data_IF_665622424770
#
_entry.id   IF_665622424770
#
_cell.length_a   1.000
_cell.length_b   1.000
_cell.length_c   1.000
_cell.angle_alpha   90.00
_cell.angle_beta   90.00
_cell.angle_gamma   90.00
#
_symmetry.space_group_name_H-M   'P 1'
#
loop_
_entity.id
_entity.type
_entity.pdbx_description
1 polymer ?
#
# COMPACT_ATOMS: atom_id res chain seq x y z
N UNK A 1 -14.71 15.16 9.22
CA UNK A 1 -15.28 14.13 8.28
C UNK A 1 -14.10 12.87 8.47
N UNK A 2 -14.57 11.57 8.64
CA UNK A 2 -13.79 10.18 8.59
C UNK A 2 -12.94 9.85 7.26
N UNK A 3 -11.67 9.02 7.46
CA UNK A 3 -11.73 8.31 6.35
C UNK A 3 -11.62 6.51 7.17
N UNK A 4 -11.92 5.81 5.97
CA UNK A 4 -12.14 4.32 6.15
C UNK A 4 -10.73 4.32 5.43
N UNK A 5 -9.91 3.33 5.41
CA UNK A 5 -9.12 2.43 5.20
C UNK A 5 -8.61 1.34 5.28
N UNK A 6 -9.51 1.02 4.08
CA UNK A 6 -9.22 -1.04 3.60
C UNK A 6 -7.60 -1.42 4.12
N UNK A 7 -8.03 -2.31 5.12
CA UNK A 7 -6.43 -3.18 5.44
C UNK A 7 -6.50 -4.56 5.14
N UNK A 8 -7.66 -5.01 4.37
CA UNK A 8 -7.92 -6.14 3.92
C UNK A 8 -7.24 -7.43 3.49
N UNK A 9 -6.96 -8.24 3.42
CA UNK A 9 -6.30 -9.49 2.38
C UNK A 9 -4.73 -9.45 3.14
N UNK A 10 -4.53 -11.34 2.96
CA UNK A 10 -3.49 -11.72 3.64
C UNK A 10 -1.93 -11.48 3.45
N UNK A 11 -2.31 -10.78 2.25
CA UNK A 11 -0.17 -10.26 1.72
C UNK A 11 0.24 -11.25 1.26
N UNK A 12 -0.37 -12.55 0.34
CA UNK A 12 0.29 -13.56 -0.08
C UNK A 12 0.96 -13.32 -1.04
N UNK A 13 0.83 -12.59 -1.96
CA UNK A 13 1.86 -11.85 -2.92
C UNK A 13 3.20 -11.98 -2.41
N UNK A 14 2.87 -11.29 -1.82
CA UNK A 14 4.72 -10.33 -0.63
C UNK A 14 5.15 -11.90 0.14
N UNK A 15 4.77 -12.59 0.18
CA UNK A 15 5.32 -14.07 1.01
C UNK A 15 6.64 -13.86 0.19
N UNK A 16 8.00 -13.94 1.32
CA UNK A 16 7.74 -14.53 2.99
C UNK A 16 7.40 -13.44 3.92
N UNK A 17 7.67 -11.94 3.72
CA UNK A 17 7.52 -10.75 4.39
C UNK A 17 6.43 -10.68 4.95
N UNK A 18 5.08 -11.05 4.35
CA UNK A 18 4.05 -11.33 5.56
C UNK A 18 3.73 -12.58 5.82
N UNK A 19 4.76 -13.35 6.49
CA UNK A 19 4.33 -14.55 7.13
C UNK A 19 3.85 -14.52 8.83
N UNK A 20 4.59 -13.46 8.56
CA UNK A 20 4.28 -12.73 10.39
C UNK A 20 4.07 -11.37 10.40
N UNK A 21 4.21 -10.52 9.61
CA UNK A 21 3.55 -9.22 9.61
C UNK A 21 2.58 -9.01 8.70
N UNK A 22 1.45 -8.36 9.18
CA UNK A 22 -0.03 -7.77 7.92
C UNK A 22 1.19 -6.51 6.74
N UNK A 23 0.30 -7.01 5.69
CA UNK A 23 0.89 -6.00 4.56
C UNK A 23 1.31 -4.58 5.26
N UNK A 24 0.33 -3.98 5.44
CA UNK A 24 0.32 -2.64 5.71
C UNK A 24 1.01 -1.68 6.74
N UNK A 25 1.95 -3.06 7.94
CA UNK A 25 2.79 -2.58 8.46
C UNK A 25 4.09 -3.56 8.08
N UNK A 26 4.41 -3.97 7.30
CA UNK A 26 5.75 -3.44 6.20
C UNK A 26 5.96 -2.11 6.32
N UNK A 27 7.76 -2.03 6.58
CA UNK A 27 8.25 -0.68 6.09
C UNK A 27 8.80 -0.34 5.61
N UNK A 28 8.49 1.29 4.89
CA UNK A 28 8.53 1.16 3.35
C UNK A 28 9.41 2.77 4.01
N UNK A 29 10.48 3.04 3.98
CA UNK A 29 11.99 3.80 4.28
C UNK A 29 11.65 4.12 5.70
N UNK A 30 11.00 2.90 5.79
CA UNK A 30 11.45 3.30 7.81
C UNK A 30 10.41 3.53 8.25
N UNK A 31 8.90 3.75 7.59
CA UNK A 31 7.67 4.34 7.89
C UNK A 31 6.81 2.88 7.59
N UNK A 32 5.75 2.29 8.43
CA UNK A 32 5.00 1.40 7.90
C UNK A 32 3.88 1.95 7.13
N UNK A 33 3.75 1.14 5.85
CA UNK A 33 2.67 1.34 5.10
C UNK A 33 1.50 2.06 5.18
N UNK A 34 0.58 1.56 6.60
CA UNK A 34 -0.11 2.76 6.81
C UNK A 34 -0.28 3.88 7.34
N UNK A 35 1.67 4.06 7.78
CA UNK A 35 1.78 5.58 8.16
C UNK A 35 1.88 6.32 7.19
N UNK A 36 1.87 5.66 6.07
CA UNK A 36 2.30 6.37 4.25
C UNK A 36 1.06 7.55 4.01
N UNK A 37 0.10 6.04 4.55
CA UNK A 37 -1.70 5.76 3.68
C UNK A 37 -2.17 7.08 4.66
N UNK A 38 -1.96 7.47 5.46
CA UNK A 38 -2.90 7.75 6.98
C UNK A 38 -2.07 9.64 6.71
N UNK A 39 -0.81 9.72 6.83
CA UNK A 39 -0.21 10.88 7.03
C UNK A 39 -0.71 11.62 5.73
N UNK A 40 -1.17 11.06 4.75
CA UNK A 40 -2.12 11.90 3.50
C UNK A 40 -3.28 12.55 3.59
N UNK A 41 -3.47 12.31 4.66
CA UNK A 41 -4.99 12.86 5.30
C UNK A 41 -5.00 13.92 5.80
N UNK A 42 -3.63 14.25 6.38
CA UNK A 42 -3.47 15.10 7.16
C UNK A 42 -3.73 16.75 6.70
N UNK A 43 -4.10 17.71 7.23
CA UNK A 43 -4.43 18.91 6.41
C UNK A 43 -5.90 19.01 5.44
N UNK A 44 -6.65 18.32 5.62
CA UNK A 44 -7.57 18.07 4.25
C UNK A 44 -8.98 17.69 5.15
N UNK A 45 -9.12 18.15 6.38
CA UNK A 45 -10.52 18.17 7.07
C UNK A 45 -10.74 16.37 7.67
N UNK A 46 -10.22 15.93 7.43
CA UNK A 46 -9.99 14.17 7.92
C UNK A 46 -9.70 14.48 9.44
N UNK A 47 -10.25 13.89 10.50
CA UNK A 47 -10.23 14.19 12.05
C UNK A 47 -10.53 12.88 12.72
N UNK A 48 -10.66 11.66 12.19
CA UNK A 48 -10.66 10.25 12.31
C UNK A 48 -10.23 9.63 11.28
N UNK A 49 -9.47 8.03 11.50
CA UNK A 49 -9.70 6.86 10.49
C UNK A 49 -9.75 5.81 11.15
N UNK A 50 -10.67 5.11 10.46
CA UNK A 50 -11.41 3.92 10.62
C UNK A 50 -10.31 2.49 9.94
N UNK A 51 -10.16 2.11 10.19
CA UNK A 51 -9.27 1.09 9.82
C UNK A 51 -9.92 -0.34 9.56
N UNK A 52 -10.58 -0.64 8.58
CA UNK A 52 -10.91 -1.43 8.21
C UNK A 52 -10.44 -3.23 8.18
N UNK A 53 -10.46 -4.14 9.09
CA UNK A 53 -9.60 -4.85 8.85
C UNK A 53 -10.17 -6.25 8.79
N UNK A 54 -9.41 -7.32 8.24
CA UNK A 54 -10.14 -8.61 8.02
C UNK A 54 -9.29 -9.66 8.97
N UNK A 55 -8.19 -9.43 9.79
CA UNK A 55 -8.00 -10.18 11.01
C UNK A 55 -6.36 -9.55 11.65
N UNK A 56 -5.90 -9.82 12.33
CA UNK A 56 -4.75 -9.26 13.78
C UNK A 56 -4.99 -8.17 13.75
N UNK A 57 -5.81 -7.25 14.46
CA UNK A 57 -5.86 -6.40 15.27
C UNK A 57 -4.91 -5.72 16.01
N UNK A 58 -4.26 -6.88 16.53
CA UNK A 58 -3.38 -6.36 17.69
C UNK A 58 -1.99 -5.66 17.44
N UNK A 59 -1.80 -6.35 15.86
CA UNK A 59 -0.52 -5.94 15.31
C UNK A 59 -0.60 -4.02 15.31
N UNK A 60 -2.05 -3.35 14.91
CA UNK A 60 -1.84 -2.18 14.93
C UNK A 60 -2.05 -1.42 16.17
N UNK A 61 -2.20 -2.02 17.03
CA UNK A 61 -2.83 -1.39 18.43
C UNK A 61 -1.55 -1.53 19.00
N UNK A 62 -0.73 -2.80 19.10
CA UNK A 62 0.51 -2.47 19.48
C UNK A 62 1.70 -1.57 19.11
N UNK A 63 1.67 -1.48 17.91
CA UNK A 63 2.74 -0.21 17.10
C UNK A 63 1.85 1.26 17.28
N UNK A 64 1.09 1.35 17.61
CA UNK A 64 0.25 2.53 18.01
C UNK A 64 -0.60 2.95 19.17
N UNK A 65 0.03 2.58 20.46
CA UNK A 65 -0.34 2.49 21.71
C UNK A 65 -1.14 4.21 21.89
N UNK A 66 -0.46 4.68 21.11
CA UNK A 66 -1.19 6.19 21.54
C UNK A 66 -2.77 6.58 20.87
N UNK A 67 -3.34 5.41 20.27
CA UNK A 67 -4.24 5.45 19.06
C UNK A 67 -4.41 6.49 18.19
N UNK A 68 -3.30 6.52 17.96
CA UNK A 68 -3.10 7.43 16.97
C UNK A 68 -1.65 7.09 15.62
N UNK A 69 -2.21 7.39 14.46
CA UNK A 69 -1.57 6.88 13.06
C UNK A 69 -1.02 8.39 12.88
N UNK A 70 0.45 8.76 12.67
CA UNK A 70 0.94 9.80 11.49
C UNK A 70 -0.18 11.38 12.34
N UNK A 71 -0.44 11.32 13.75
CA UNK A 71 -1.17 11.87 14.62
C UNK A 71 -2.42 12.60 14.16
N UNK A 72 -3.30 11.22 13.32
CA UNK A 72 -4.84 11.09 13.45
C UNK A 72 -5.67 10.14 14.24
N UNK A 73 -6.18 10.31 15.21
CA UNK A 73 -6.92 9.64 15.78
C UNK A 73 -7.38 8.46 14.70
N UNK A 74 -7.69 6.65 15.41
CA UNK A 74 -7.50 5.85 14.48
C UNK A 74 -8.45 4.73 15.49
N UNK A 75 -9.67 4.25 14.94
CA UNK A 75 -10.43 3.29 15.49
C UNK A 75 -10.29 1.89 14.48
N UNK A 76 -10.15 0.62 15.17
CA UNK A 76 -10.57 -0.59 14.11
C UNK A 76 -11.32 -1.03 14.09
N UNK A 77 -11.97 -1.77 12.95
CA UNK A 77 -13.37 -2.34 12.48
C UNK A 77 -13.61 -3.86 12.20
N UNK A 78 -13.21 -4.84 13.13
CA UNK A 78 -12.58 -6.15 12.79
C UNK A 78 -13.72 -7.06 12.09
N UNK A 79 -13.63 -6.99 10.55
CA UNK A 79 -14.75 -7.99 10.14
C UNK A 79 -14.45 -9.92 11.09
N UNK A 80 -15.82 -10.04 11.47
CA UNK A 80 -16.02 -11.11 11.78
C UNK A 80 -15.72 -12.61 10.30
N UNK A 81 -16.07 -12.17 9.35
CA UNK A 81 -15.86 -12.77 8.39
C UNK A 81 -15.44 -11.99 6.95
N UNK A 82 -14.50 -12.85 5.79
CA UNK A 82 -13.96 -11.60 4.66
C UNK A 82 -15.67 -11.34 4.12
N UNK A 83 -16.12 -9.88 3.82
CA UNK A 83 -17.16 -8.97 3.28
C UNK A 83 -17.33 -8.75 2.03
N UNK A 84 -15.57 -9.02 1.41
CA UNK A 84 -15.46 -7.99 0.18
C UNK A 84 -14.82 -6.93 0.13
N UNK A 85 -14.84 -5.72 -0.65
CA UNK A 85 -14.39 -4.78 -0.76
C UNK A 85 -15.59 -3.56 -0.42
N UNK A 86 -17.01 -3.82 -0.99
CA UNK A 86 -18.05 -2.97 -0.44
C UNK A 86 -18.16 -2.83 1.04
N UNK A 87 -18.44 -4.46 1.35
CA UNK A 87 -19.43 -5.10 2.23
C UNK A 87 -18.13 -5.04 3.06
N UNK A 88 -16.79 -4.57 3.67
CA UNK A 88 -15.57 -4.13 4.62
C UNK A 88 -16.18 -2.79 5.14
N UNK A 89 -16.57 -1.68 3.65
CA UNK A 89 -16.88 -0.56 3.45
C UNK A 89 -18.06 -0.29 4.30
N UNK A 90 -19.40 -1.11 4.29
CA UNK A 90 -20.63 -0.93 5.41
C UNK A 90 -20.21 -1.49 6.09
N UNK A 91 -19.10 -2.21 6.52
CA UNK A 91 -19.83 -3.03 7.93
C UNK A 91 -18.31 -1.95 8.81
N UNK A 92 -17.45 -1.36 8.11
CA UNK A 92 -16.79 -0.60 8.84
C UNK A 92 -17.09 0.62 9.44
N UNK A 93 -18.50 1.17 8.66
CA UNK A 93 -19.37 2.68 8.74
C UNK A 93 -20.17 2.25 9.67
N UNK A 94 -20.91 1.51 9.40
CA UNK A 94 -21.80 1.07 10.40
C UNK A 94 -21.30 1.08 11.94
N UNK A 95 -20.33 0.30 11.91
CA UNK A 95 -19.37 0.39 13.39
C UNK A 95 -19.20 1.64 13.80
N UNK A 96 -19.03 2.75 13.36
CA UNK A 96 -19.31 4.20 13.89
C UNK A 96 -20.24 5.00 13.64
N UNK A 97 -21.58 4.63 13.07
CA UNK A 97 -22.32 5.23 12.97
C UNK A 97 -21.85 6.53 12.00
N UNK A 98 -21.77 6.25 10.80
CA UNK A 98 -21.02 6.63 9.78
C UNK A 98 -22.24 7.41 9.28
N UNK A 99 -22.49 9.14 9.52
CA UNK A 99 -23.73 9.56 8.74
C UNK A 99 -23.50 10.66 7.81
N UNK A 100 -21.99 10.92 7.53
CA UNK A 100 -21.19 11.98 6.74
C UNK A 100 -20.66 12.06 5.70
N UNK A 101 -20.33 12.75 4.41
CA UNK A 101 -19.16 12.58 3.34
C UNK A 101 -17.87 11.53 4.40
N UNK A 102 -17.22 10.73 3.20
CA UNK A 102 -16.19 10.10 4.14
C UNK A 102 -15.37 9.78 2.91
N UNK A 103 -14.03 9.43 3.49
CA UNK A 103 -12.77 9.36 2.31
C UNK A 103 -12.59 7.39 2.33
N UNK A 104 -12.35 6.73 1.42
CA UNK A 104 -12.45 5.93 1.89
C UNK A 104 -10.47 5.44 0.61
N UNK A 105 -9.86 4.73 1.18
CA UNK A 105 -8.61 4.17 0.54
C UNK A 105 -8.16 2.70 0.72
N UNK A 106 -7.73 2.33 -0.35
CA UNK A 106 -6.80 0.65 -0.18
C UNK A 106 -5.62 1.26 0.81
N UNK A 107 -5.64 0.42 1.69
CA UNK A 107 -4.28 0.64 2.89
C UNK A 107 -3.00 0.05 2.04
N UNK A 108 -3.06 -0.24 0.78
CA UNK A 108 -1.81 -0.35 -0.11
C UNK A 108 -0.97 0.60 -1.06
N UNK A 109 -1.45 1.53 -0.97
CA UNK A 109 -1.27 2.47 -2.29
C UNK A 109 -0.69 3.71 -1.77
N UNK A 110 0.26 3.83 -2.58
CA UNK A 110 1.29 4.93 -2.30
C UNK A 110 1.16 5.84 -3.06
N UNK A 111 0.70 7.10 -3.07
CA UNK A 111 -0.29 8.26 -3.90
C UNK A 111 0.17 9.39 -3.57
N UNK A 112 0.50 10.72 -3.98
CA UNK A 112 0.93 12.18 -3.82
C UNK A 112 -1.01 12.77 -4.71
N UNK A 113 -1.55 12.41 -4.64
CA UNK A 113 -3.01 12.51 -4.95
C UNK A 113 -2.88 13.96 -3.72
N UNK A 114 -3.90 14.81 -4.10
CA UNK A 114 -4.38 15.55 -3.24
C UNK A 114 -6.03 15.24 -2.91
N UNK A 115 -6.02 14.84 -1.60
CA UNK A 115 -7.59 14.42 -1.43
C UNK A 115 -8.48 15.62 -1.04
N UNK A 116 -7.78 17.02 -0.92
CA UNK A 116 -8.41 17.83 -0.59
C UNK A 116 -9.07 18.34 -1.80
N UNK A 117 -8.15 18.21 -3.01
CA UNK A 117 -8.89 18.47 -4.30
C UNK A 117 -10.22 17.30 -4.76
N UNK A 118 -9.98 15.97 -4.27
CA UNK A 118 -10.89 14.58 -4.86
C UNK A 118 -12.35 15.42 -4.02
N UNK A 119 -12.11 16.06 -3.10
CA UNK A 119 -13.68 16.25 -2.35
C UNK A 119 -13.93 17.47 -2.80
N UNK A 120 -13.38 18.26 -3.22
CA UNK A 120 -13.73 19.83 -3.66
C UNK A 120 -14.44 19.11 -5.05
N UNK A 121 -13.79 18.63 -5.79
CA UNK A 121 -14.88 17.55 -7.26
C UNK A 121 -15.92 17.30 -7.24
N UNK A 122 -15.82 15.92 -5.49
CA UNK A 122 -16.86 15.29 -5.16
C UNK A 122 -18.31 16.34 -5.28
N UNK A 123 -18.15 17.78 -4.12
CA UNK A 123 -18.83 18.42 -3.57
C UNK A 123 -19.36 18.90 -5.06
N UNK A 124 -18.58 19.88 -5.76
CA UNK A 124 -19.14 20.41 -7.05
C UNK A 124 -19.72 19.47 -8.12
N UNK A 125 -19.73 17.92 -8.24
CA UNK A 125 -20.62 17.45 -8.93
C UNK A 125 -22.12 16.83 -8.39
N UNK A 126 -21.61 16.96 -7.26
CA UNK A 126 -22.80 16.91 -6.72
C UNK A 126 -23.10 15.03 -6.45
N UNK A 127 -22.12 14.13 -6.68
CA UNK A 127 -21.91 12.79 -6.73
C UNK A 127 -22.57 12.51 -5.46
N UNK A 128 -22.48 11.16 -5.91
CA UNK A 128 -23.11 10.08 -4.11
C UNK A 128 -21.52 9.22 -4.13
N UNK A 129 -20.70 8.85 -5.29
CA UNK A 129 -19.77 8.47 -5.17
C UNK A 129 -18.15 9.18 -6.00
N UNK A 130 -17.55 9.32 -5.47
CA UNK A 130 -16.27 9.57 -6.87
C UNK A 130 -14.77 9.18 -6.53
N UNK A 131 -14.16 8.79 -7.92
CA UNK A 131 -13.02 7.88 -7.57
C UNK A 131 -11.88 8.78 -8.06
N UNK A 132 -10.97 8.40 -7.34
CA UNK A 132 -9.54 8.89 -7.96
C UNK A 132 -9.02 7.90 -9.08
N UNK A 133 -9.02 8.90 -10.16
CA UNK A 133 -7.92 7.81 -11.44
C UNK A 133 -6.71 8.25 -11.91
N UNK A 134 -5.79 7.05 -12.03
CA UNK A 134 -4.40 7.15 -12.71
C UNK A 134 -4.26 6.39 -13.62
N UNK A 135 -3.81 7.36 -14.86
CA UNK A 135 -2.86 6.90 -15.88
C UNK A 135 -2.06 5.93 -15.77
N UNK A 136 -2.12 4.44 -16.34
CA UNK A 136 -1.06 2.88 -16.47
C UNK A 136 -0.60 2.87 -17.42
N UNK A 137 0.47 2.35 -18.09
CA UNK A 137 0.97 1.83 -18.94
C UNK A 137 -0.05 0.19 -19.58
N UNK A 138 -0.19 -0.47 -18.85
CA UNK A 138 -1.28 -2.00 -18.66
C UNK A 138 -1.97 -2.12 -17.37
N UNK A 139 -3.31 -1.45 -18.26
CA UNK A 139 -4.79 -0.99 -17.39
C UNK A 139 -4.80 -2.48 -16.91
N UNK A 140 -4.69 -3.87 -17.47
CA UNK A 140 -5.33 -4.90 -17.74
C UNK A 140 -5.82 -5.55 -16.24
N UNK A 141 -4.95 -5.43 -15.15
CA UNK A 141 -4.76 -5.43 -14.12
C UNK A 141 -5.68 -5.10 -12.70
N UNK A 142 -6.47 -4.17 -13.01
CA UNK A 142 -7.05 -2.50 -12.32
C UNK A 142 -8.48 -2.91 -13.62
N UNK A 143 -9.36 -2.11 -12.12
CA UNK A 143 -10.28 -1.63 -12.91
C UNK A 143 -10.68 -0.31 -13.92
N UNK A 144 -10.99 -0.11 -14.98
CA UNK A 144 -10.92 0.49 -16.23
C UNK A 144 -11.85 1.83 -15.93
N UNK A 145 -11.98 2.89 -16.52
CA UNK A 145 -12.89 3.72 -15.97
C UNK A 145 -12.93 4.46 -16.73
N UNK A 146 -13.98 4.95 -17.64
CA UNK A 146 -13.91 6.00 -18.70
C UNK A 146 -15.15 7.05 -18.44
N UNK A 147 -14.61 8.32 -18.51
CA UNK A 147 -15.57 9.56 -18.04
C UNK A 147 -16.06 10.21 -19.27
N UNK A 148 -17.06 11.13 -19.35
CA UNK A 148 -17.46 12.41 -19.82
C UNK A 148 -16.65 12.99 -19.57
N UNK A 149 -16.73 14.48 -19.75
CA UNK A 149 -15.93 15.94 -20.06
C UNK A 149 -16.35 16.21 -19.18
N UNK A 150 -17.22 16.24 -18.25
CA UNK A 150 -17.27 16.52 -16.90
C UNK A 150 -17.14 15.61 -16.12
N UNK A 151 -16.81 14.56 -15.95
CA UNK A 151 -16.09 13.73 -15.19
C UNK A 151 -16.97 12.19 -14.39
N UNK A 152 -18.38 12.41 -15.11
CA UNK A 152 -19.19 11.57 -15.06
C UNK A 152 -18.31 10.36 -15.11
N UNK A 153 -18.57 9.17 -14.60
CA UNK A 153 -18.46 7.76 -15.33
C UNK A 153 -19.61 7.34 -16.36
N UNK A 154 -18.47 6.84 -17.28
CA UNK A 154 -19.63 6.37 -18.72
C UNK A 154 -19.41 4.62 -18.46
N UNK A 155 -18.81 4.22 -17.88
CA UNK A 155 -18.54 3.02 -17.75
C UNK A 155 -17.21 2.47 -16.77
N UNK A 156 -17.43 1.15 -16.26
CA UNK A 156 -16.54 0.70 -15.23
C UNK A 156 -16.10 -0.71 -15.58
N UNK A 157 -14.94 -1.28 -16.37
CA UNK A 157 -14.55 -2.49 -16.33
C UNK A 157 -13.63 -2.79 -15.51
N UNK A 158 -14.05 -4.06 -15.10
CA UNK A 158 -12.43 -4.63 -13.83
C UNK A 158 -12.10 -5.95 -14.70
N UNK A 159 -10.87 -5.73 -14.15
CA UNK A 159 -10.03 -6.17 -15.25
C UNK A 159 -10.15 -6.68 -16.68
N UNK A 160 -10.12 -5.71 -17.46
CA UNK A 160 -10.52 -6.12 -19.26
C UNK A 160 -9.32 -7.17 -19.31
N UNK A 161 -9.36 -7.90 -20.14
CA UNK A 161 -8.74 -8.91 -21.11
C UNK A 161 -7.45 -8.12 -21.85
N UNK A 162 -6.04 -8.37 -21.79
CA UNK A 162 -5.11 -7.70 -22.43
C UNK A 162 -5.38 -7.34 -23.68
N UNK A 163 -5.09 -6.02 -24.21
CA UNK A 163 -5.55 -5.02 -25.08
C UNK A 163 -6.90 -4.61 -25.54
N UNK A 164 -7.63 -4.75 -24.29
CA UNK A 164 -9.10 -4.44 -24.57
C UNK A 164 -9.55 -3.42 -23.90
N UNK A 165 -8.73 -3.15 -23.06
CA UNK A 165 -8.90 -1.63 -21.98
C UNK A 165 -9.68 -0.69 -23.00
N UNK A 166 -10.91 0.23 -23.05
CA UNK A 166 -10.55 1.28 -23.32
C UNK A 166 -10.55 2.83 -23.12
N UNK A 167 -9.86 2.72 -22.20
CA UNK A 167 -8.55 3.76 -21.68
C UNK A 167 -7.59 3.38 -20.71
N UNK A 168 -6.93 4.21 -20.60
CA UNK A 168 -5.83 3.91 -19.70
C UNK A 168 -5.70 4.53 -18.23
N UNK A 169 -6.99 5.18 -17.92
CA UNK A 169 -7.35 5.58 -16.72
C UNK A 169 -7.89 4.65 -15.90
N UNK A 170 -7.22 4.22 -14.01
CA UNK A 170 -7.60 3.22 -13.79
C UNK A 170 -8.21 3.63 -12.25
N UNK A 171 -8.98 2.81 -11.48
CA UNK A 171 -9.27 3.21 -10.64
C UNK A 171 -8.20 2.77 -9.45
N UNK A 172 -7.74 4.27 -9.07
CA UNK A 172 -6.44 4.80 -8.08
C UNK A 172 -6.72 3.97 -6.41
N UNK A 173 -7.21 3.53 -6.23
CA UNK A 173 -7.98 3.31 -5.18
C UNK A 173 -8.24 4.39 -3.57
N UNK A 174 -9.03 5.52 -4.09
CA UNK A 174 -9.36 6.24 -3.40
C UNK A 174 -10.60 6.81 -3.74
N UNK A 175 -11.21 6.78 -3.36
CA UNK A 175 -13.00 7.72 -2.84
C UNK A 175 -13.50 8.62 -1.90
N UNK A 176 -14.15 9.28 -2.77
CA UNK A 176 -14.80 10.11 -1.97
C UNK A 176 -16.38 9.69 -1.88
N UNK A 177 -17.15 9.24 -0.75
CA UNK A 177 -18.38 8.69 -0.33
C UNK A 177 -19.44 9.23 0.08
N UNK A 178 -20.94 9.63 0.05
CA UNK A 178 -22.06 10.09 0.61
C UNK A 178 -22.41 8.27 1.26
N UNK A 179 -22.80 8.87 2.37
CA UNK A 179 -23.46 7.94 3.49
C UNK A 179 -24.68 7.42 2.24
N UNK A 180 -25.41 7.98 1.44
CA UNK A 180 -26.35 7.25 0.59
C UNK A 180 -25.96 5.88 -0.47
N UNK A 181 -24.78 6.05 -0.56
CA UNK A 181 -24.07 4.60 -1.10
C UNK A 181 -23.99 3.42 -0.25
N UNK A 182 -24.22 3.54 1.20
CA UNK A 182 -23.97 2.74 2.26
C UNK A 182 -25.06 1.73 1.85
N UNK A 183 -26.30 2.22 2.26
CA UNK A 183 -27.99 1.93 1.65
C UNK A 183 -27.57 1.23 0.27
N UNK A 184 -26.87 0.99 -0.67
CA UNK A 184 -26.48 0.61 -1.68
C UNK A 184 -26.50 -1.11 -1.67
N UNK A 185 -25.30 -1.44 -0.40
CA UNK A 185 -24.56 -2.38 -0.07
C UNK A 185 -25.09 -3.26 0.75
N UNK A 186 -25.67 -4.69 0.27
CA UNK A 186 -26.19 -5.38 1.31
C UNK A 186 -25.56 -5.33 2.83
N UNK A 187 -26.16 -5.64 3.75
CA UNK A 187 -25.16 -5.79 5.02
C UNK A 187 -25.23 -7.83 4.50
N UNK A 188 -23.85 -7.95 6.03
CA UNK A 188 -23.76 -9.25 5.69
C UNK A 188 -23.78 -10.36 5.07
N UNK A 189 -23.05 -9.88 3.78
CA UNK A 189 -22.73 -10.57 2.92
C UNK A 189 -21.12 -9.63 2.18
N UNK A 190 -20.80 -10.94 1.38
CA UNK A 190 -19.61 -10.77 0.18
C UNK A 190 -19.89 -9.44 -0.74
N UNK A 191 -19.46 -8.38 -0.72
CA UNK A 191 -19.81 -7.90 -1.89
C UNK A 191 -18.78 -6.73 -2.30
N UNK A 192 -18.20 -7.05 -3.62
CA UNK A 192 -17.50 -6.15 -4.28
C UNK A 192 -18.02 -4.78 -4.83
N UNK A 193 -17.15 -3.87 -4.46
CA UNK A 193 -17.65 -2.30 -5.02
C UNK A 193 -17.18 -1.86 -6.30
N UNK A 194 -16.08 -2.98 -6.59
CA UNK A 194 -15.33 -2.49 -8.17
C UNK A 194 -16.49 -3.57 -9.40
N UNK A 195 -17.37 -4.86 -8.60
CA UNK A 195 -18.21 -5.41 -9.66
C UNK A 195 -19.36 -5.13 -9.51
N UNK A 196 -20.05 -4.85 -8.00
CA UNK A 196 -21.37 -4.71 -7.82
C UNK A 196 -21.55 -2.77 -7.65
N UNK A 197 -21.24 -2.57 -7.16
CA UNK A 197 -21.57 -0.89 -6.36
C UNK A 197 -21.26 0.06 -6.90
N UNK A 198 -20.43 0.16 -8.16
CA UNK A 198 -19.41 1.04 -8.82
C UNK A 198 -20.41 0.68 -10.36
N UNK A 199 -20.95 -0.07 -10.60
CA UNK A 199 -21.55 -0.33 -12.08
C UNK A 199 -23.09 0.01 -11.86
N UNK A 200 -23.55 -0.23 -10.64
CA UNK A 200 -25.09 0.26 -10.29
C UNK A 200 -25.23 1.81 -9.62
N UNK A 201 -23.86 2.43 -9.68
CA UNK A 201 -23.81 3.96 -9.70
C UNK A 201 -24.08 4.30 -10.94
N UNK A 202 -22.86 3.88 -11.47
CA UNK A 202 -22.82 4.13 -12.68
C UNK A 202 -24.68 4.03 -13.50
N UNK A 203 -25.10 3.44 -13.78
CA UNK A 203 -26.31 2.84 -14.25
C UNK A 203 -27.28 4.31 -13.80
N UNK A 204 -27.04 4.41 -12.44
CA UNK A 204 -27.98 5.45 -11.97
C UNK A 204 -27.31 6.78 -12.41
N UNK A 205 -26.13 6.70 -13.14
CA UNK A 205 -25.11 8.07 -13.35
C UNK A 205 -24.86 9.24 -11.90
N UNK A 206 -24.65 8.68 -10.94
CA UNK A 206 -24.28 9.17 -9.66
C UNK A 206 -22.72 8.86 -9.40
N UNK A 207 -22.00 7.66 -10.23
CA UNK A 207 -20.60 8.23 -10.04
C UNK A 207 -19.94 9.38 -11.09
N UNK A 208 -19.31 10.11 -10.44
CA UNK A 208 -18.15 10.30 -11.07
C UNK A 208 -16.16 10.08 -10.71
N UNK A 209 -15.42 10.87 -11.11
CA UNK A 209 -14.27 10.30 -11.47
C UNK A 209 -13.22 11.78 -11.31
N UNK A 210 -12.20 11.66 -11.03
CA UNK A 210 -11.70 12.81 -11.65
C UNK A 210 -9.59 12.18 -11.56
N UNK A 211 -9.76 12.48 -12.69
CA UNK A 211 -8.29 11.83 -13.01
C UNK A 211 -7.19 12.46 -12.87
N UNK A 212 -6.08 12.08 -12.34
CA UNK A 212 -4.70 12.63 -12.00
C UNK A 212 -4.00 12.33 -12.17
N UNK A 213 -2.50 12.94 -12.50
CA UNK A 213 -0.90 12.15 -13.22
C UNK A 213 -0.60 12.26 -11.92
N UNK A 214 -0.18 11.61 -10.99
CA UNK A 214 0.60 12.11 -9.79
C UNK A 214 1.27 10.87 -9.22
N UNK A 215 2.57 11.01 -8.57
CA UNK A 215 2.67 9.31 -8.10
C UNK A 215 2.03 8.49 -7.42
N UNK A 216 1.56 7.66 -7.73
CA UNK A 216 1.02 6.70 -7.99
C UNK A 216 1.49 4.88 -7.78
N UNK A 217 1.28 3.97 -7.02
CA UNK A 217 2.23 2.69 -7.05
C UNK A 217 1.15 1.57 -5.72
N UNK A 218 0.58 0.62 -6.60
CA UNK A 218 0.36 -0.32 -5.59
C UNK A 218 0.85 -1.08 -5.51
N UNK A 219 1.44 -1.45 -3.96
CA UNK A 219 2.39 -2.25 -3.40
C UNK A 219 2.19 -3.42 -2.73
N UNK A 220 1.57 -4.28 -3.89
CA UNK A 220 1.48 -5.30 -3.74
C UNK A 220 2.12 -6.77 -4.54
N UNK A 221 2.92 -6.42 -4.79
CA UNK A 221 4.22 -7.28 -4.55
C UNK A 221 5.63 -7.13 -4.64
N UNK A 222 6.75 -7.79 -4.33
CA UNK A 222 7.81 -7.44 -3.72
C UNK A 222 8.74 -6.67 -4.85
N UNK A 223 8.45 -6.37 -6.01
CA UNK A 223 9.35 -5.74 -7.17
C UNK A 223 8.59 -4.07 -6.79
N UNK A 224 7.25 -4.28 -6.61
CA UNK A 224 6.40 -2.87 -6.07
C UNK A 224 6.98 -2.72 -5.01
N UNK A 225 7.18 -3.12 -4.08
CA UNK A 225 7.75 -2.99 -2.72
C UNK A 225 8.59 -2.41 -2.31
N UNK A 226 9.51 -3.29 -3.16
CA UNK A 226 10.93 -2.96 -3.50
C UNK A 226 11.18 -1.57 -4.40
N UNK A 227 10.69 -1.11 -5.18
CA UNK A 227 10.22 -0.20 -5.88
C UNK A 227 10.02 1.46 -5.46
N UNK A 228 9.24 1.00 -4.37
CA UNK A 228 8.38 2.35 -3.48
C UNK A 228 9.48 2.73 -2.12
N UNK A 229 10.64 1.56 -1.67
CA UNK A 229 11.49 2.00 -1.07
C UNK A 229 12.50 2.59 -1.69
N UNK A 230 12.53 2.24 -2.96
CA UNK A 230 13.87 2.80 -3.55
C UNK A 230 13.79 4.17 -4.01
N UNK A 231 11.89 4.68 -4.64
CA UNK A 231 11.60 6.00 -5.19
C UNK A 231 12.09 7.11 -4.42
N UNK A 232 11.64 6.51 -2.95
CA UNK A 232 12.00 7.74 -1.84
C UNK A 232 13.63 7.76 -1.32
N UNK A 233 14.21 6.44 -1.36
CA UNK A 233 15.51 6.37 -0.47
C UNK A 233 16.59 7.18 -1.89
N UNK A 234 16.55 6.80 -2.63
CA UNK A 234 17.17 7.68 -3.75
C UNK A 234 16.73 9.27 -4.15
N UNK A 235 15.28 9.96 -3.70
CA UNK A 235 15.12 11.18 -3.54
C UNK A 235 14.14 11.09 -5.28
N UNK A 236 13.82 10.45 -5.42
CA UNK A 236 12.62 10.09 -6.55
C UNK A 236 11.48 10.72 -6.26
N UNK A 237 10.92 10.37 -5.03
CA UNK A 237 9.67 10.37 -4.37
C UNK A 237 10.18 11.81 -2.95
N UNK A 238 9.98 12.82 -3.42
CA UNK A 238 10.30 13.60 -1.72
C UNK A 238 9.62 13.26 -0.41
N UNK A 239 10.26 12.94 0.65
CA UNK A 239 9.26 13.28 1.69
C UNK A 239 9.82 14.10 2.87
N UNK A 240 9.58 14.70 3.50
CA UNK A 240 10.53 15.43 4.60
C UNK A 240 10.74 14.54 5.78
N UNK A 241 11.54 14.37 6.08
CA UNK A 241 12.57 13.59 7.54
C UNK A 241 12.67 12.77 7.21
N UNK A 242 12.82 11.84 6.36
CA UNK A 242 13.48 10.44 6.02
C UNK A 242 14.72 10.17 5.97
N UNK A 243 15.21 9.57 6.77
CA UNK A 243 16.78 9.39 6.74
C UNK A 243 17.15 7.36 6.30
N UNK A 244 17.32 8.04 5.00
CA UNK A 244 17.40 6.55 3.85
C UNK A 244 18.56 5.19 4.82
N UNK A 245 19.58 5.87 5.35
CA UNK A 245 19.87 4.93 6.07
C UNK A 245 20.24 4.91 7.85
N UNK A 246 19.76 4.20 8.00
CA UNK A 246 19.86 4.20 9.67
C UNK A 246 20.18 3.09 10.56
N UNK A 247 21.10 2.26 9.50
CA UNK A 247 21.75 1.18 9.76
C UNK A 247 23.54 1.26 10.40
N UNK A 248 24.21 0.67 10.97
CA UNK A 248 25.39 0.79 10.72
C UNK A 248 26.43 -0.01 10.05
N UNK A 249 26.67 1.23 8.54
CA UNK A 249 27.69 1.17 7.31
C UNK A 249 29.28 1.09 7.56
N UNK A 250 30.38 0.07 6.87
CA UNK A 250 31.27 0.15 7.19
C UNK A 250 32.14 1.01 6.21
N UNK A 251 32.70 1.65 6.22
CA UNK A 251 33.57 2.66 5.70
C UNK A 251 33.61 2.16 4.46
N UNK A 252 34.27 0.80 4.05
CA UNK A 252 34.79 0.15 2.84
C UNK A 252 33.48 -0.28 2.37
N UNK A 253 32.01 -0.46 2.70
CA UNK A 253 31.13 -0.78 1.92
C UNK A 253 30.70 0.11 1.29
N UNK A 254 30.16 -0.50 0.27
CA UNK A 254 28.59 0.44 -0.58
C UNK A 254 27.34 0.29 -0.59
N UNK A 255 26.80 1.43 -0.33
CA UNK A 255 24.96 1.09 0.15
C UNK A 255 24.55 2.79 -1.37
N UNK A 256 24.12 1.97 -1.88
CA UNK A 256 23.68 3.25 -3.36
C UNK A 256 22.22 2.23 -3.69
N UNK A 257 21.22 3.70 -3.40
CA UNK A 257 19.69 3.56 -3.62
C UNK A 257 19.33 2.64 -2.20
N UNK A 258 19.57 2.48 -1.60
CA UNK A 258 19.23 1.19 -0.54
C UNK A 258 18.69 1.72 0.65
N UNK A 259 17.58 1.26 1.59
CA UNK A 259 17.57 1.36 2.71
C UNK A 259 18.11 0.67 3.49
N UNK A 260 18.37 0.64 4.62
CA UNK A 260 19.29 -0.02 5.67
C UNK A 260 18.66 0.41 7.15
N UNK A 261 17.76 -0.52 7.75
CA UNK A 261 16.63 -0.66 9.18
C UNK A 261 17.52 -0.27 10.07
N UNK A 262 17.55 0.19 11.10
CA UNK A 262 17.84 0.24 12.79
C UNK A 262 18.55 -1.16 13.21
N UNK A 263 19.37 -1.01 13.93
CA UNK A 263 20.27 -2.29 14.45
C UNK A 263 20.61 -3.31 13.04
N UNK A 264 20.71 -3.21 11.84
CA UNK A 264 21.07 -3.57 10.66
C UNK A 264 22.91 -2.99 10.94
N UNK A 265 23.27 -3.78 10.12
CA UNK A 265 25.10 -3.85 9.93
C UNK A 265 26.05 -4.67 9.12
N UNK A 266 25.93 -3.55 8.22
CA UNK A 266 26.86 -3.81 6.69
C UNK A 266 28.49 -3.71 6.86
N UNK A 267 29.20 -5.28 6.83
CA UNK A 267 30.48 -5.43 6.87
C UNK A 267 31.51 -5.05 5.85
N UNK A 268 32.83 -4.79 6.29
CA UNK A 268 33.49 -4.46 5.27
C UNK A 268 33.82 -5.02 3.37
N UNK A 269 33.51 -3.90 2.69
CA UNK A 269 33.69 -4.38 1.03
C UNK A 269 32.77 -4.99 0.59
N UNK A 270 31.41 -5.44 1.56
CA UNK A 270 29.89 -5.35 1.27
C UNK A 270 29.21 -4.22 0.18
N UNK A 271 28.38 -4.71 -0.85
CA UNK A 271 27.90 -4.27 -2.06
C UNK A 271 26.69 -3.83 -1.60
N UNK A 272 25.68 -2.81 -1.37
CA UNK A 272 23.94 -2.97 -1.54
C UNK A 272 23.74 -1.92 -2.27
N UNK A 273 23.05 -2.32 -2.92
CA UNK A 273 22.36 -1.45 -3.97
C UNK A 273 21.01 -1.91 -4.17
N UNK A 274 19.93 -0.70 -4.74
CA UNK A 274 18.88 -0.97 -5.28
C UNK A 274 17.96 -2.21 -4.20
N UNK A 275 18.64 -2.06 -3.21
CA UNK A 275 17.92 -3.24 -2.32
C UNK A 275 17.14 -2.46 -0.94
N UNK A 276 16.45 -3.50 -0.34
CA UNK A 276 15.77 -2.63 1.44
C UNK A 276 16.39 -4.08 2.36
N UNK A 277 17.30 -3.66 3.22
CA UNK A 277 17.64 -4.30 4.47
C UNK A 277 16.92 -3.45 5.47
N UNK A 278 15.90 -4.58 6.40
CA UNK A 278 15.55 -4.18 7.05
C UNK A 278 16.27 -4.08 8.63
N UNK A 279 15.26 -4.14 9.69
CA UNK A 279 15.95 -4.51 10.87
C UNK A 279 16.47 -5.20 11.76
N UNK A 280 17.27 -4.76 12.21
CA UNK A 280 18.37 -5.86 12.73
C UNK A 280 19.71 -7.04 11.87
N UNK A 281 19.60 -6.64 10.52
CA UNK A 281 20.09 -7.52 9.57
C UNK A 281 21.73 -7.73 9.72
N UNK A 282 22.52 -8.69 9.73
CA UNK A 282 23.66 -8.28 9.60
C UNK A 282 24.30 -8.72 7.48
N UNK A 283 24.55 -7.95 7.17
CA UNK A 283 25.68 -8.71 6.17
C UNK A 283 27.00 -8.51 6.12
N UNK A 284 27.83 -9.93 6.20
CA UNK A 284 28.63 -10.46 6.43
C UNK A 284 30.14 -9.92 5.13
N UNK A 285 30.95 -9.69 5.31
CA UNK A 285 31.74 -9.01 4.14
C UNK A 285 31.94 -9.63 3.09
N UNK A 286 32.28 -8.16 2.00
CA UNK A 286 32.04 -8.85 0.91
C UNK A 286 31.02 -9.58 0.14
N UNK A 287 29.15 -9.42 0.68
CA UNK A 287 28.91 -9.68 0.42
C UNK A 287 28.40 -8.82 -0.85
N UNK A 288 27.07 -9.23 -1.82
CA UNK A 288 27.31 -8.50 -2.84
C UNK A 288 24.93 -8.71 -2.43
N UNK A 289 24.27 -7.82 -2.36
CA UNK A 289 23.26 -7.79 -2.44
C UNK A 289 22.88 -6.46 -3.48
N UNK A 290 22.08 -6.64 -4.59
CA UNK A 290 21.37 -6.08 -5.54
C UNK A 290 19.85 -6.35 -5.64
N UNK A 291 19.06 -5.35 -6.20
CA UNK A 291 17.50 -5.55 -6.38
C UNK A 291 17.10 -6.56 -5.49
N UNK A 292 17.25 -6.62 -3.96
CA UNK A 292 17.01 -7.74 -3.47
C UNK A 292 16.39 -7.35 -2.03
N UNK A 293 15.40 -7.85 -1.00
CA UNK A 293 14.94 -7.70 0.08
C UNK A 293 15.50 -8.18 1.36
N UNK A 294 15.86 -7.90 2.68
CA UNK A 294 15.92 -8.49 3.08
C UNK A 294 15.04 -8.14 4.66
N UNK A 295 14.32 -9.20 5.13
CA UNK A 295 12.87 -8.85 6.28
C UNK A 295 13.89 -9.21 7.63
N UNK A 296 13.39 -8.57 8.65
CA UNK A 296 14.26 -8.47 9.83
C UNK A 296 14.70 -9.77 10.88
N UNK A 297 15.96 -9.33 11.00
CA UNK A 297 16.90 -10.21 11.33
C UNK A 297 18.00 -11.39 11.07
N UNK A 298 17.43 -11.12 9.22
CA UNK A 298 18.66 -11.66 8.35
C UNK A 298 20.18 -11.64 8.37
N UNK A 299 20.39 -12.77 8.77
CA UNK A 299 22.12 -12.63 8.32
C UNK A 299 22.36 -13.37 7.17
N UNK A 300 23.22 -12.51 6.50
CA UNK A 300 24.03 -13.30 5.22
C UNK A 300 25.52 -13.06 5.35
N UNK A 301 25.45 -14.27 5.30
CA UNK A 301 27.53 -14.49 5.40
C UNK A 301 28.37 -13.98 4.43
N UNK A 302 29.74 -13.79 4.85
CA UNK A 302 30.34 -13.31 3.81
C UNK A 302 30.27 -13.69 2.45
N UNK A 303 31.07 -12.94 1.37
CA UNK A 303 31.09 -13.17 0.11
C UNK A 303 30.08 -14.01 -0.61
N UNK A 304 28.80 -13.84 0.23
CA UNK A 304 27.40 -14.46 -0.37
C UNK A 304 26.68 -13.08 -1.54
N UNK A 305 25.96 -13.58 -2.49
CA UNK A 305 25.71 -13.23 -3.88
C UNK A 305 24.16 -12.87 -3.77
N UNK A 306 22.96 -12.13 -3.18
CA UNK A 306 21.67 -11.80 -3.82
C UNK A 306 21.22 -10.89 -5.02
N UNK A 307 20.44 -11.56 -5.82
CA UNK A 307 20.66 -10.75 -7.01
C UNK A 307 18.60 -11.12 -7.57
N UNK A 308 18.48 -10.17 -8.71
CA UNK A 308 17.19 -10.35 -9.27
C UNK A 308 16.21 -10.73 -8.57
N UNK A 309 15.78 -9.56 -7.55
CA UNK A 309 14.54 -9.99 -6.91
C UNK A 309 14.21 -11.19 -5.50
N UNK A 310 15.72 -11.04 -4.88
CA UNK A 310 16.08 -11.98 -3.98
C UNK A 310 14.92 -11.11 -2.74
N UNK A 311 14.33 -12.10 -2.26
CA UNK A 311 13.59 -12.28 -0.80
C UNK A 311 13.54 -12.82 0.61
N UNK A 312 14.22 -12.59 1.37
CA UNK A 312 14.56 -13.68 2.73
C UNK A 312 13.85 -12.52 3.45
N UNK A 313 13.23 -13.72 4.10
CA UNK A 313 12.11 -14.00 5.14
C UNK A 313 12.64 -13.69 6.51
N UNK A 314 12.06 -12.88 7.51
CA UNK A 314 12.51 -12.92 8.59
C UNK A 314 13.62 -14.15 9.60
N UNK A 315 14.29 -13.82 10.35
CA UNK A 315 15.40 -14.12 10.68
C UNK A 315 16.13 -15.71 10.19
N UNK A 316 15.87 -15.61 8.74
CA UNK A 316 16.61 -16.41 7.87
C UNK A 316 17.92 -16.22 7.81
N UNK A 317 18.98 -17.70 7.56
CA UNK A 317 20.41 -17.16 7.23
C UNK A 317 20.86 -17.86 5.83
N UNK A 318 21.51 -16.75 5.12
CA UNK A 318 22.15 -17.00 3.68
C UNK A 318 23.54 -17.06 3.89
N UNK A 319 24.10 -18.69 3.91
CA UNK A 319 25.67 -19.35 4.46
C UNK A 319 26.56 -18.15 3.38
N UNK A 320 27.80 -18.19 3.64
CA UNK A 320 28.70 -17.63 3.12
C UNK A 320 28.62 -17.97 1.76
N UNK A 321 29.34 -17.60 0.81
CA UNK A 321 29.53 -17.58 -0.74
C UNK A 321 28.87 -18.27 -1.64
N UNK A 322 27.27 -18.39 -1.07
CA UNK A 322 26.09 -18.85 -1.43
C UNK A 322 25.98 -17.63 -2.53
N UNK A 323 25.30 -18.30 -4.13
CA UNK A 323 24.98 -17.39 -4.97
C UNK A 323 23.29 -17.73 -5.57
N UNK A 324 22.34 -16.55 -5.03
CA UNK A 324 20.69 -16.92 -5.07
C UNK A 324 20.44 -15.72 -6.03
N UNK A 325 19.81 -15.94 -7.20
CA UNK A 325 19.64 -15.48 -8.12
C UNK A 325 17.41 -15.35 -8.28
N UNK A 326 17.26 -14.20 -7.82
CA UNK A 326 15.43 -14.23 -7.90
C UNK A 326 14.60 -15.14 -6.44
N UNK A 327 15.02 -15.80 -5.61
CA UNK A 327 14.69 -16.77 -4.62
C UNK A 327 13.70 -16.30 -3.83
N UNK A 328 13.16 -16.86 -3.17
CA UNK A 328 12.58 -16.57 -2.25
C UNK A 328 12.51 -17.39 -0.57
N UNK A 329 12.78 -17.12 0.06
CA UNK A 329 13.21 -17.77 1.15
C UNK A 329 12.61 -17.39 2.42
N UNK A 330 11.57 -18.21 3.69
CA UNK A 330 11.25 -19.51 2.89
C UNK A 330 10.43 -19.59 1.70
N UNK A 331 10.82 -20.64 0.55
CA UNK A 331 9.15 -20.56 -0.43
C UNK A 331 8.27 -20.37 0.21
N UNK A 332 7.09 -18.91 -0.86
CA UNK A 332 6.26 -19.12 -0.25
C UNK A 332 5.02 -20.58 -0.76
N UNK A 333 4.48 -20.62 0.10
CA UNK A 333 3.30 -21.88 0.26
C UNK A 333 2.65 -21.45 -0.91
#
# INVERSE_FOLDING_TARGET
>A
MKALVLVGGFGTRLRPLTLTTPKQMLPIAGYTMIEWVVDRLNGHGVDEVILSLGYRPDAFLEAFPRGKISGLPFRVAVEPEPRGTAGAVRFAADEVELDETFVVLNGDVLTDLNIGDLIRFHKSAGAEATIALQPVADPSRFGVVSTASDGRVLEFVEKPPAGTAPTSNINAGTYVLEPSVLARIPQDIEVSIERETFPALVESRSLYAMATDTYWLDTGTPAQYLEANIDIVSGRREFPGIKPVQGEVSSTATVVDSFVGPGSRISGGAIVRRSVILDDCVVGAGAVIEDSILANGVVVGGQARLRNGCVIGRNETVPPGVSLDGVRQPAPE
#
